data_IF_376606801670
#
_entry.id   IF_376606801670
#
_cell.length_a   1.000
_cell.length_b   1.000
_cell.length_c   1.000
_cell.angle_alpha   90.00
_cell.angle_beta   90.00
_cell.angle_gamma   90.00
#
_symmetry.space_group_name_H-M   'P 1'
#
loop_
_entity.id
_entity.type
_entity.pdbx_description
1 polymer ?
#
# COMPACT_ATOMS: atom_id res chain seq x y z
N UNK A 1 4.56 30.20 15.73
CA UNK A 1 5.49 28.23 15.74
C UNK A 1 4.41 27.29 15.82
N UNK A 2 2.94 27.43 15.75
CA UNK A 2 2.52 26.14 15.88
C UNK A 2 2.32 25.67 14.38
N UNK A 3 1.84 26.86 13.25
CA UNK A 3 1.50 26.34 12.36
C UNK A 3 2.79 25.70 11.35
N UNK A 4 4.12 25.44 11.94
CA UNK A 4 5.69 25.21 11.19
C UNK A 4 5.14 23.61 11.51
N UNK A 5 5.16 23.32 13.05
CA UNK A 5 4.61 22.31 13.63
C UNK A 5 3.93 21.32 12.92
N UNK A 6 2.84 22.19 12.55
CA UNK A 6 1.55 21.51 12.07
C UNK A 6 1.91 21.08 10.57
N UNK A 7 2.62 21.78 9.98
CA UNK A 7 3.43 20.84 8.86
C UNK A 7 4.26 20.08 9.09
N UNK A 8 4.95 19.99 9.75
CA UNK A 8 5.86 19.07 9.64
C UNK A 8 5.36 17.77 9.98
N UNK A 9 4.22 17.77 11.16
CA UNK A 9 3.41 16.82 11.08
C UNK A 9 2.73 16.43 10.09
N UNK A 10 2.14 16.84 9.26
CA UNK A 10 1.71 16.40 7.80
C UNK A 10 2.43 15.90 6.92
N UNK A 11 3.57 15.91 6.71
CA UNK A 11 4.36 15.69 5.69
C UNK A 11 5.18 14.02 6.28
N UNK A 12 5.36 14.41 7.42
CA UNK A 12 5.37 13.08 8.22
C UNK A 12 4.58 11.91 7.69
N UNK A 13 3.32 12.40 8.21
CA UNK A 13 2.17 11.06 7.86
C UNK A 13 2.42 11.29 6.40
N UNK A 14 2.50 11.76 5.37
CA UNK A 14 2.39 11.54 4.04
C UNK A 14 3.71 10.71 3.60
N UNK A 15 4.06 11.33 4.03
CA UNK A 15 5.74 10.01 4.00
C UNK A 15 5.69 8.84 4.52
N UNK A 16 4.64 8.54 5.77
CA UNK A 16 4.52 7.20 6.27
C UNK A 16 3.83 6.54 5.52
N UNK A 17 2.50 7.27 4.75
CA UNK A 17 1.57 6.71 3.66
C UNK A 17 1.72 6.06 2.87
N UNK A 18 2.61 7.24 1.92
CA UNK A 18 4.03 6.63 1.05
C UNK A 18 4.39 5.59 1.30
N UNK A 19 5.27 5.10 2.05
CA UNK A 19 6.44 4.00 2.58
C UNK A 19 5.38 3.00 2.26
N UNK A 20 3.94 3.06 3.45
CA UNK A 20 3.12 1.55 3.30
C UNK A 20 2.39 1.43 2.05
N UNK A 21 2.22 2.57 1.02
CA UNK A 21 1.51 2.03 -0.06
C UNK A 21 2.62 1.04 -1.23
N UNK A 22 3.67 1.44 -0.51
CA UNK A 22 5.14 1.13 -1.22
C UNK A 22 4.83 -0.36 -0.47
N UNK A 23 5.14 -0.71 0.39
CA UNK A 23 5.24 -2.29 1.35
C UNK A 23 4.40 -2.63 0.88
N UNK A 24 2.89 -1.98 0.45
CA UNK A 24 1.75 -3.34 0.18
C UNK A 24 2.33 -3.82 -1.06
N UNK A 25 2.56 -3.02 -2.16
CA UNK A 25 2.77 -3.23 -3.48
C UNK A 25 4.24 -3.82 -3.96
N UNK A 26 5.32 -4.27 -2.37
CA UNK A 26 6.33 -5.14 -2.88
C UNK A 26 5.29 -6.80 -2.03
N UNK A 27 5.21 -6.43 -0.78
CA UNK A 27 4.33 -7.36 -0.52
C UNK A 27 3.49 -8.39 -1.22
N UNK A 28 2.73 -7.44 -2.20
CA UNK A 28 1.88 -8.14 -3.63
C UNK A 28 3.07 -8.94 -4.17
N UNK A 29 3.81 -8.41 -4.51
CA UNK A 29 4.56 -8.89 -5.64
C UNK A 29 5.31 -10.27 -5.09
N UNK A 30 6.03 -10.35 -3.66
CA UNK A 30 6.60 -10.96 -3.11
C UNK A 30 5.39 -12.63 -3.00
N UNK A 31 4.57 -12.26 -2.80
CA UNK A 31 3.55 -13.23 -1.83
C UNK A 31 2.94 -13.44 -3.74
N UNK A 32 3.20 -13.17 -4.69
CA UNK A 32 2.45 -13.46 -5.87
C UNK A 32 3.40 -14.37 -6.26
N UNK A 33 5.14 -13.97 -6.54
CA UNK A 33 6.09 -15.21 -6.51
C UNK A 33 6.18 -16.65 -5.67
N UNK A 34 5.77 -16.30 -4.50
CA UNK A 34 5.92 -17.03 -3.32
C UNK A 34 4.49 -18.23 -4.07
N UNK A 35 3.27 -17.54 -4.16
CA UNK A 35 2.56 -18.51 -4.63
C UNK A 35 2.95 -19.42 -5.87
N UNK A 36 3.50 -19.01 -6.68
CA UNK A 36 3.86 -19.45 -8.28
C UNK A 36 4.92 -20.21 -8.17
N UNK A 37 5.62 -20.24 -7.21
CA UNK A 37 6.98 -21.05 -6.58
C UNK A 37 6.41 -22.52 -6.29
N UNK A 38 5.08 -22.28 -5.75
CA UNK A 38 4.52 -23.26 -4.77
C UNK A 38 3.53 -24.01 -5.06
N UNK A 39 3.26 -23.66 -6.57
CA UNK A 39 1.78 -24.00 -7.24
C UNK A 39 1.80 -25.78 -7.44
N UNK A 40 2.78 -26.36 -7.25
CA UNK A 40 2.79 -27.79 -7.54
C UNK A 40 1.09 -28.54 -6.47
N UNK A 41 0.27 -28.61 -6.80
CA UNK A 41 -1.00 -28.94 -6.30
C UNK A 41 -2.04 -28.37 -5.40
N UNK A 42 -1.44 -26.89 -5.55
CA UNK A 42 -2.91 -26.14 -4.35
C UNK A 42 -3.75 -25.78 -5.79
N UNK A 43 -5.17 -25.99 -4.63
CA UNK A 43 -6.85 -25.80 -4.84
C UNK A 43 -6.67 -24.46 -5.79
N UNK A 44 -7.64 -24.52 -6.77
CA UNK A 44 -8.04 -23.59 -7.44
C UNK A 44 -8.49 -22.18 -6.64
N UNK A 45 -9.51 -22.59 -5.20
CA UNK A 45 -9.86 -21.69 -4.31
C UNK A 45 -8.38 -20.73 -3.64
N UNK A 46 -7.24 -21.41 -3.04
CA UNK A 46 -6.11 -20.64 -2.69
C UNK A 46 -6.00 -20.12 -3.55
N UNK A 47 -5.64 -19.79 -5.01
CA UNK A 47 -5.05 -18.67 -5.84
C UNK A 47 -6.02 -17.84 -5.96
N UNK A 48 -7.23 -18.06 -6.01
CA UNK A 48 -8.40 -17.18 -6.47
C UNK A 48 -8.40 -16.40 -4.67
N UNK A 49 -8.09 -16.44 -3.81
CA UNK A 49 -8.15 -16.03 -2.63
C UNK A 49 -6.84 -15.14 -3.04
N UNK A 50 -5.84 -15.37 -3.13
CA UNK A 50 -4.62 -14.67 -3.19
C UNK A 50 -4.69 -13.71 -4.16
N UNK A 51 -5.53 -13.68 -5.50
CA UNK A 51 -5.26 -12.99 -5.97
C UNK A 51 -6.77 -11.69 -6.12
N UNK A 52 -7.59 -12.06 -5.07
CA UNK A 52 -8.43 -11.27 -4.56
C UNK A 52 -7.83 -10.07 -3.40
N UNK A 53 -6.65 -10.62 -2.59
CA UNK A 53 -5.73 -10.07 -1.51
C UNK A 53 -4.82 -9.47 -2.20
N UNK A 54 -4.71 -9.47 -3.54
CA UNK A 54 -3.99 -8.29 -4.24
C UNK A 54 -4.01 -7.75 -4.63
N UNK A 55 -5.55 -7.57 -4.94
CA UNK A 55 -6.25 -6.56 -5.95
C UNK A 55 -6.73 -5.74 -4.15
N UNK A 56 -6.64 -5.96 -3.51
CA UNK A 56 -7.18 -5.49 -1.79
C UNK A 56 -5.77 -4.61 -1.83
N UNK A 57 -4.93 -5.19 -1.49
CA UNK A 57 -3.62 -4.58 -1.41
C UNK A 57 -3.16 -3.43 -2.32
N UNK A 58 -3.19 -3.49 -3.83
CA UNK A 58 -2.97 -1.92 -4.44
C UNK A 58 -4.09 -1.57 -4.56
N UNK A 59 -5.11 -1.46 -4.20
CA UNK A 59 -6.44 -0.56 -3.76
C UNK A 59 -6.29 0.10 -2.72
N UNK A 60 -6.00 -0.62 -1.53
CA UNK A 60 -4.99 0.25 -0.43
C UNK A 60 -3.96 0.81 -0.55
N UNK A 61 -2.87 0.70 -1.19
CA UNK A 61 -1.84 1.37 -1.65
C UNK A 61 -2.21 2.50 -2.38
N UNK A 62 -3.04 2.43 -3.74
CA UNK A 62 -3.76 3.63 -4.20
C UNK A 62 -4.67 4.30 -3.60
N UNK A 63 -5.04 3.77 -2.64
CA UNK A 63 -6.33 5.02 -2.06
C UNK A 63 -4.56 5.88 -0.74
N UNK A 64 -4.21 4.87 0.16
CA UNK A 64 -3.33 5.80 0.63
C UNK A 64 -2.46 6.54 0.35
N UNK A 65 -2.02 6.50 -1.39
CA UNK A 65 -1.29 7.37 -1.78
C UNK A 65 -2.15 8.57 -2.64
N UNK A 66 -3.51 8.35 -2.84
CA UNK A 66 -4.03 9.67 -2.58
C UNK A 66 -4.51 10.36 -1.19
N UNK A 67 -4.51 9.50 -0.39
CA UNK A 67 -4.70 10.81 1.08
C UNK A 67 -3.68 11.14 1.16
N UNK A 68 -2.43 10.97 0.81
CA UNK A 68 -0.71 11.54 1.23
C UNK A 68 -1.32 12.32 0.16
N UNK A 69 -1.13 12.54 -1.14
CA UNK A 69 -1.02 13.91 -1.87
C UNK A 69 -2.51 14.64 -1.65
N UNK A 70 -3.29 14.64 -0.92
CA UNK A 70 -4.33 15.38 -0.66
C UNK A 70 -4.19 16.16 0.07
N UNK A 71 -3.36 15.44 1.55
CA UNK A 71 -2.61 15.95 2.44
C UNK A 71 -1.55 17.41 1.94
N UNK A 72 -0.72 16.64 1.06
CA UNK A 72 0.48 17.57 0.63
C UNK A 72 -0.14 18.60 -0.09
N UNK A 73 -1.00 18.29 -0.70
CA UNK A 73 -2.29 19.63 -1.41
C UNK A 73 -2.60 20.65 -0.96
N UNK A 74 -3.16 20.90 0.27
CA UNK A 74 -3.90 21.22 1.61
C UNK A 74 -2.72 21.82 2.04
N UNK A 75 -1.43 21.73 2.28
CA UNK A 75 -0.68 22.74 2.74
C UNK A 75 0.45 23.16 1.85
N UNK A 76 0.23 23.65 0.55
CA UNK A 76 0.99 24.07 -0.33
C UNK A 76 0.00 25.59 -0.43
#
# INVERSE_FOLDING_TARGET
>A
MERLVHNERVKLSATWFNSLSVACIIAGFVTMGIVMMSSEGREPFVIITFLFMQIALYSAGVCFRMVANYWLIRLR
#
